data_IF_337014074922
#
_entry.id   IF_337014074922
#
_cell.length_a   1.000
_cell.length_b   1.000
_cell.length_c   1.000
_cell.angle_alpha   90.00
_cell.angle_beta   90.00
_cell.angle_gamma   90.00
#
_symmetry.space_group_name_H-M   'P 1'
#
loop_
_entity.id
_entity.type
_entity.pdbx_description
1 polymer ?
#
# COMPACT_ATOMS: atom_id res chain seq x y z
N UNK A 1 -14.66 47.62 12.86
CA UNK A 1 -14.76 46.42 13.34
C UNK A 1 -14.77 45.44 12.08
N UNK A 2 -13.32 45.03 11.55
CA UNK A 2 -13.58 43.62 11.00
C UNK A 2 -12.71 42.59 11.75
N UNK A 3 -13.55 41.45 11.93
CA UNK A 3 -13.43 40.34 12.42
C UNK A 3 -12.53 39.35 11.74
N UNK A 4 -11.21 39.43 12.50
CA UNK A 4 -10.44 38.56 11.53
C UNK A 4 -10.66 36.94 12.02
N UNK A 5 -11.01 36.08 11.24
CA UNK A 5 -11.03 34.70 10.79
C UNK A 5 -9.64 34.08 11.00
N UNK A 6 -8.96 33.75 12.40
CA UNK A 6 -8.14 33.10 12.58
C UNK A 6 -8.05 31.74 11.89
N UNK A 7 -7.21 31.63 10.32
CA UNK A 7 -7.63 30.30 9.85
C UNK A 7 -6.26 29.47 10.73
N UNK A 8 -7.27 29.00 11.47
CA UNK A 8 -6.47 27.76 12.15
C UNK A 8 -5.74 26.65 11.37
N UNK A 9 -4.17 26.92 10.80
CA UNK A 9 -3.67 26.35 9.30
C UNK A 9 -3.58 24.44 10.51
N UNK A 10 -4.62 23.54 9.63
CA UNK A 10 -4.47 22.47 10.63
C UNK A 10 -3.51 21.95 10.14
N UNK A 11 -2.50 21.62 11.33
CA UNK A 11 -1.13 20.93 11.67
C UNK A 11 -1.77 19.71 11.44
N UNK A 12 -0.70 19.29 10.72
CA UNK A 12 -0.74 17.29 10.25
C UNK A 12 -0.99 16.64 11.40
N UNK A 13 -2.50 16.00 11.54
CA UNK A 13 -3.30 15.58 12.56
C UNK A 13 -1.97 13.98 12.41
N UNK A 14 -1.51 13.45 13.16
CA UNK A 14 -1.04 12.34 13.09
C UNK A 14 -1.58 11.35 12.62
N UNK A 15 -0.64 10.04 11.74
CA UNK A 15 -1.57 8.98 11.60
C UNK A 15 -2.27 8.59 12.32
N UNK A 16 -3.82 7.83 11.55
CA UNK A 16 -4.14 7.24 12.49
C UNK A 16 -3.43 5.77 13.09
N UNK A 17 -3.42 5.77 14.25
CA UNK A 17 -2.98 3.89 14.70
C UNK A 17 -3.83 3.18 14.30
N UNK A 18 -3.06 2.28 13.42
CA UNK A 18 -3.90 0.76 13.20
C UNK A 18 -4.86 0.19 14.18
N UNK A 19 -6.00 -0.47 13.66
CA UNK A 19 -6.75 -0.95 14.46
C UNK A 19 -7.06 -2.37 14.68
N UNK A 20 -5.86 -2.93 15.87
CA UNK A 20 -5.65 -4.45 16.05
C UNK A 20 -6.84 -5.16 15.29
N UNK A 21 -5.99 -6.23 14.17
CA UNK A 21 -7.45 -7.21 13.94
C UNK A 21 -7.09 -7.20 12.50
N UNK A 22 -7.88 -8.00 11.59
CA UNK A 22 -7.83 -7.90 10.01
C UNK A 22 -8.62 -6.27 9.27
N UNK A 23 -7.85 -5.74 8.04
CA UNK A 23 -7.70 -4.68 7.82
C UNK A 23 -8.08 -5.40 6.19
N UNK A 24 -8.86 -4.19 5.70
CA UNK A 24 -9.25 -4.19 4.63
C UNK A 24 -9.19 -2.68 4.43
N UNK A 25 -8.53 -2.89 3.06
CA UNK A 25 -8.00 -1.01 2.54
C UNK A 25 -8.71 -1.53 0.74
N UNK A 26 -9.36 -0.14 0.34
CA UNK A 26 -9.49 -0.03 -1.11
C UNK A 26 -8.89 1.18 -1.77
N UNK A 27 -8.22 1.04 -2.66
CA UNK A 27 -7.27 1.98 -3.34
C UNK A 27 -7.75 2.31 -4.78
N UNK A 28 -7.75 3.22 -5.59
CA UNK A 28 -7.45 3.71 -6.77
C UNK A 28 -5.90 4.44 -7.38
N UNK A 29 -5.48 4.25 -8.54
CA UNK A 29 -4.50 4.59 -8.45
C UNK A 29 -4.23 4.37 -10.41
N UNK A 30 -2.59 4.86 -10.69
CA UNK A 30 -2.20 5.05 -11.95
C UNK A 30 -0.56 4.22 -12.08
N UNK A 31 -0.62 3.68 -13.40
CA UNK A 31 0.92 2.67 -13.30
C UNK A 31 1.67 2.89 -14.85
N UNK A 32 2.46 2.81 -14.84
CA UNK A 32 3.35 2.64 -16.66
C UNK A 32 3.65 1.21 -16.45
N UNK A 33 3.18 0.55 -17.51
CA UNK A 33 3.63 -1.14 -17.67
C UNK A 33 4.35 -0.84 -18.63
N UNK A 34 6.01 -1.06 -18.71
CA UNK A 34 6.89 -1.26 -19.60
C UNK A 34 6.63 -2.95 -20.96
N UNK A 35 6.69 -2.47 -22.15
CA UNK A 35 6.66 -3.98 -22.95
C UNK A 35 7.63 -3.64 -23.80
N UNK A 36 8.33 -5.02 -24.48
CA UNK A 36 8.67 -5.06 -26.07
C UNK A 36 10.40 -4.40 -25.93
N UNK A 37 10.80 -4.66 -24.17
CA UNK A 37 12.15 -4.45 -23.62
C UNK A 37 12.26 -3.18 -23.16
N UNK A 38 11.24 -2.18 -22.96
CA UNK A 38 10.97 -1.02 -22.46
C UNK A 38 11.53 -1.10 -21.05
N UNK A 39 11.84 -0.13 -20.65
CA UNK A 39 11.94 0.29 -19.10
C UNK A 39 11.30 1.68 -18.18
N UNK A 40 10.80 1.19 -17.41
CA UNK A 40 9.65 2.53 -16.66
C UNK A 40 10.55 3.47 -15.64
N UNK A 41 12.13 2.84 -15.39
CA UNK A 41 12.82 3.40 -14.62
C UNK A 41 14.09 2.55 -14.33
N UNK A 42 15.46 3.04 -14.70
CA UNK A 42 16.44 2.23 -14.92
C UNK A 42 16.79 1.44 -15.91
N UNK A 43 17.03 -0.10 -15.81
CA UNK A 43 17.86 -0.70 -17.33
C UNK A 43 16.43 -2.13 -16.89
N UNK A 44 15.86 -2.26 -15.91
CA UNK A 44 15.28 -3.77 -15.35
C UNK A 44 13.88 -3.50 -14.95
N UNK A 45 13.36 -2.03 -14.56
CA UNK A 45 12.25 -2.05 -14.07
C UNK A 45 11.37 -2.21 -14.95
N UNK A 46 9.90 -2.88 -15.08
CA UNK A 46 8.71 -3.10 -15.73
C UNK A 46 7.57 -2.46 -16.02
N UNK A 47 7.69 -1.69 -14.49
CA UNK A 47 6.62 -1.77 -13.52
C UNK A 47 6.83 -0.79 -12.74
N UNK A 48 6.01 0.81 -12.55
CA UNK A 48 5.98 1.55 -11.37
C UNK A 48 4.60 2.44 -11.54
N UNK A 49 4.10 2.55 -10.53
CA UNK A 49 2.94 3.71 -10.23
C UNK A 49 2.52 4.00 -8.68
N UNK A 50 1.82 4.63 -8.53
CA UNK A 50 1.44 5.51 -7.48
C UNK A 50 -0.27 5.27 -7.26
N UNK A 51 -0.74 5.28 -6.06
CA UNK A 51 -2.01 5.17 -5.81
C UNK A 51 -2.33 5.76 -4.88
N UNK A 52 -3.99 5.96 -4.19
CA UNK A 52 -4.25 6.67 -2.89
C UNK A 52 -5.24 5.48 -2.50
N UNK A 53 -5.40 5.88 -0.92
CA UNK A 53 -6.31 4.68 -0.62
C UNK A 53 -7.60 5.68 -0.04
N UNK A 54 -8.81 4.75 -0.47
CA UNK A 54 -9.48 5.61 -0.46
C UNK A 54 -10.65 5.57 0.58
N UNK A 55 -10.25 3.98 1.18
CA UNK A 55 -10.90 3.75 2.52
C UNK A 55 -10.08 2.48 2.63
N UNK A 56 -10.21 2.44 4.25
CA UNK A 56 -9.59 1.56 4.94
C UNK A 56 -10.98 1.13 6.58
N UNK A 57 -10.90 0.31 6.40
CA UNK A 57 -12.09 -0.58 7.28
C UNK A 57 -11.98 -1.96 7.76
N UNK A 58 -12.19 -2.47 9.08
CA UNK A 58 -12.08 -3.36 9.65
C UNK A 58 -12.83 -4.74 8.48
N UNK A 59 -11.73 -6.08 8.57
CA UNK A 59 -11.59 -6.58 8.18
C UNK A 59 -12.30 -7.97 8.61
N UNK A 60 -13.00 -8.83 7.29
CA UNK A 60 -13.18 -10.47 8.21
C UNK A 60 -12.33 -11.02 7.61
N UNK A 61 -11.65 -12.03 8.07
CA UNK A 61 -11.29 -13.55 7.75
C UNK A 61 -11.97 -14.27 6.97
N UNK A 62 -11.80 -14.39 5.63
CA UNK A 62 -12.22 -15.34 4.84
C UNK A 62 -12.16 -16.39 5.40
N UNK A 63 -10.37 -16.97 4.47
CA UNK A 63 -9.85 -17.84 5.55
C UNK A 63 -8.45 -17.78 5.61
N UNK A 64 -8.95 -18.16 6.84
CA UNK A 64 -7.68 -18.07 7.77
C UNK A 64 -5.75 -18.25 7.12
N UNK A 65 -5.48 -17.19 7.46
CA UNK A 65 -3.79 -16.79 6.97
C UNK A 65 -4.14 -16.96 5.02
N UNK A 66 -5.41 -16.54 4.63
CA UNK A 66 -5.15 -16.62 2.88
C UNK A 66 -6.27 -15.42 2.61
N UNK A 67 -7.32 -15.01 3.15
CA UNK A 67 -7.89 -14.32 2.86
C UNK A 67 -8.67 -13.32 3.88
N UNK A 68 -8.61 -11.86 3.84
CA UNK A 68 -9.48 -10.83 4.50
C UNK A 68 -10.18 -10.10 3.51
N UNK A 69 -11.61 -10.15 3.55
CA UNK A 69 -12.30 -9.89 2.92
C UNK A 69 -12.68 -8.53 3.71
N UNK A 70 -13.50 -7.51 3.23
CA UNK A 70 -14.04 -6.36 3.53
C UNK A 70 -15.47 -6.59 4.58
N UNK A 71 -15.23 -6.31 5.44
CA UNK A 71 -16.75 -6.47 6.47
C UNK A 71 -17.62 -5.18 6.20
N UNK A 72 -18.35 -5.69 5.42
CA UNK A 72 -19.25 -4.62 4.88
C UNK A 72 -20.80 -4.18 6.34
N UNK A 73 -20.23 -4.86 7.21
CA UNK A 73 -21.19 -4.24 8.38
C UNK A 73 -20.66 -3.18 9.47
N UNK A 74 -19.28 -3.12 9.28
CA UNK A 74 -18.68 -2.27 10.05
C UNK A 74 -17.97 -0.60 8.98
N UNK A 75 -18.62 0.22 9.43
CA UNK A 75 -18.25 1.82 9.04
C UNK A 75 -16.17 1.63 8.66
N UNK A 76 -15.87 2.44 7.41
CA UNK A 76 -14.61 2.45 7.51
C UNK A 76 -14.26 3.53 8.98
N UNK A 77 -13.11 3.07 8.94
CA UNK A 77 -12.34 4.14 10.12
C UNK A 77 -11.73 5.19 9.76
N UNK A 78 -11.30 4.72 8.33
CA UNK A 78 -10.36 5.99 7.51
C UNK A 78 -11.42 6.14 6.39
N UNK A 79 -11.93 7.00 6.04
CA UNK A 79 -12.63 7.54 4.55
C UNK A 79 -11.49 8.51 3.79
N UNK A 80 -11.21 8.72 2.80
CA UNK A 80 -10.21 9.88 1.58
C UNK A 80 -11.36 11.11 1.52
N UNK A 81 -11.48 11.74 2.44
CA UNK A 81 -11.91 13.22 2.21
C UNK A 81 -11.70 14.28 1.96
N UNK A 82 -10.38 14.39 2.13
CA UNK A 82 -9.33 15.46 1.26
C UNK A 82 -8.53 15.24 0.44
N UNK A 83 -8.75 14.16 -0.84
CA UNK A 83 -8.03 14.20 -1.59
C UNK A 83 -6.87 13.02 -2.27
N UNK A 84 -6.50 12.12 -0.98
CA UNK A 84 -5.38 11.63 -0.95
C UNK A 84 -4.24 11.81 0.54
N UNK A 85 -5.24 11.50 1.35
CA UNK A 85 -4.19 11.88 2.83
C UNK A 85 -3.71 10.22 3.21
N UNK A 86 -3.85 9.47 2.63
CA UNK A 86 -3.22 8.19 2.68
C UNK A 86 -2.59 7.69 0.77
N UNK A 87 -1.64 7.70 0.63
CA UNK A 87 -0.68 7.36 -0.54
C UNK A 87 0.12 6.51 -0.62
N UNK A 88 0.38 5.44 -1.89
CA UNK A 88 1.81 4.83 -2.02
C UNK A 88 1.98 5.00 -3.31
N UNK A 89 3.19 4.17 -3.24
CA UNK A 89 4.04 3.85 -4.93
C UNK A 89 4.47 2.64 -4.63
N UNK A 90 4.23 1.73 -5.90
CA UNK A 90 5.16 0.76 -6.26
C UNK A 90 5.99 1.20 -7.65
N UNK A 91 7.09 0.55 -7.64
CA UNK A 91 8.49 0.63 -7.83
C UNK A 91 9.16 -0.43 -8.01
N UNK A 92 10.59 -0.26 -8.58
CA UNK A 92 11.69 -1.99 -8.39
C UNK A 92 10.93 -2.91 -9.14
N UNK A 93 9.72 -3.06 -9.57
CA UNK A 93 9.40 -4.69 -10.47
C UNK A 93 9.73 -4.83 -11.55
N UNK A 94 10.89 -5.54 -11.58
CA UNK A 94 11.57 -6.36 -12.53
C UNK A 94 10.92 -7.05 -13.55
N UNK A 95 11.41 -7.34 -14.90
CA UNK A 95 10.27 -8.65 -15.15
C UNK A 95 10.73 -10.00 -14.93
N UNK A 96 10.24 -10.75 -14.49
CA UNK A 96 9.90 -11.92 -13.99
C UNK A 96 10.63 -13.17 -15.14
N UNK A 97 10.48 -14.31 -14.66
CA UNK A 97 11.12 -15.63 -15.53
C UNK A 97 9.29 -16.33 -16.46
N UNK A 98 9.77 -17.29 -16.89
CA UNK A 98 8.86 -17.74 -17.77
C UNK A 98 7.67 -18.52 -16.80
N UNK A 99 6.23 -18.66 -17.11
CA UNK A 99 5.74 -18.98 -15.69
C UNK A 99 4.49 -19.35 -16.47
N UNK A 100 3.80 -20.54 -16.77
CA UNK A 100 2.68 -21.22 -17.63
C UNK A 100 1.37 -20.87 -17.17
N UNK A 101 1.30 -20.22 -16.18
CA UNK A 101 -0.05 -19.79 -15.25
C UNK A 101 0.15 -17.88 -15.25
N UNK A 102 1.33 -17.30 -15.29
CA UNK A 102 1.39 -16.10 -14.76
C UNK A 102 1.54 -15.50 -16.12
N UNK A 103 0.71 -14.42 -16.82
CA UNK A 103 1.07 -14.22 -18.18
C UNK A 103 1.87 -12.73 -18.16
N UNK A 104 1.86 -12.07 -17.03
CA UNK A 104 2.88 -11.27 -16.76
C UNK A 104 3.27 -11.60 -15.14
N UNK A 105 4.22 -11.93 -15.86
CA UNK A 105 5.76 -12.48 -14.58
C UNK A 105 6.48 -10.91 -13.91
N UNK A 106 6.43 -10.98 -12.76
CA UNK A 106 7.61 -9.87 -12.15
C UNK A 106 8.12 -10.17 -11.28
N UNK A 107 9.22 -10.26 -11.23
CA UNK A 107 10.03 -10.34 -9.82
C UNK A 107 10.23 -9.34 -9.21
N UNK A 108 11.01 -9.51 -7.76
CA UNK A 108 11.27 -7.79 -6.64
C UNK A 108 10.47 -7.18 -6.77
N UNK A 109 10.37 -5.61 -6.03
CA UNK A 109 10.20 -4.83 -6.22
C UNK A 109 9.45 -4.05 -4.71
N UNK A 110 9.21 -2.87 -4.88
CA UNK A 110 8.81 -2.42 -3.55
C UNK A 110 7.34 -1.84 -3.82
N UNK A 111 6.83 -1.44 -2.31
CA UNK A 111 5.56 -0.61 -2.30
C UNK A 111 5.64 0.38 -1.25
N UNK A 112 5.95 1.39 -0.92
CA UNK A 112 5.51 2.48 -0.20
C UNK A 112 4.76 3.44 0.01
N UNK A 113 3.97 3.11 1.69
CA UNK A 113 2.87 3.94 1.91
C UNK A 113 2.95 5.13 2.76
N UNK A 114 2.91 6.03 2.67
CA UNK A 114 2.80 7.45 2.56
C UNK A 114 1.40 8.26 3.38
N UNK A 115 1.90 8.81 4.80
CA UNK A 115 0.25 9.80 5.20
C UNK A 115 1.16 11.37 4.46
N UNK A 116 0.04 11.92 4.09
CA UNK A 116 0.39 13.32 3.27
C UNK A 116 -0.40 14.20 3.86
N UNK A 117 -0.15 15.42 4.03
CA UNK A 117 -0.60 16.76 4.79
C UNK A 117 -1.19 17.34 3.51
N UNK A 118 -2.46 17.28 3.51
CA UNK A 118 -3.13 17.63 1.77
C UNK A 118 -3.25 19.29 2.56
N UNK A 119 -2.84 19.89 3.45
CA UNK A 119 -2.49 21.48 4.02
C UNK A 119 -1.45 22.03 2.82
N UNK A 120 -0.46 21.02 2.40
CA UNK A 120 0.85 21.30 2.22
C UNK A 120 0.60 21.02 0.56
N UNK A 121 0.21 20.07 0.26
CA UNK A 121 0.46 19.79 -1.39
C UNK A 121 -1.16 19.78 -1.70
N UNK A 122 -1.93 19.97 -2.47
CA UNK A 122 -3.65 20.07 -2.84
C UNK A 122 -3.80 18.97 -3.61
N UNK A 123 -4.90 18.68 -3.15
CA UNK A 123 -5.77 17.18 -2.92
C UNK A 123 -5.95 16.89 -4.48
N UNK A 124 -5.61 17.08 -5.45
CA UNK A 124 -6.10 16.89 -6.98
C UNK A 124 -5.11 16.18 -7.46
N UNK A 125 -3.61 15.36 -6.88
CA UNK A 125 -2.39 15.38 -7.50
C UNK A 125 -2.15 14.22 -7.71
N UNK A 126 -3.07 12.93 -8.09
CA UNK A 126 -3.24 11.88 -9.16
C UNK A 126 -3.25 12.10 -9.99
N UNK A 127 -4.40 13.44 -10.23
CA UNK A 127 -5.11 13.66 -11.61
C UNK A 127 -3.88 14.58 -12.69
N UNK A 128 -3.85 13.89 -13.86
CA UNK A 128 -3.56 14.06 -15.14
C UNK A 128 -2.28 14.51 -15.81
N UNK A 129 -0.90 15.07 -14.70
CA UNK A 129 0.19 15.82 -15.43
C UNK A 129 1.15 15.52 -14.66
N UNK A 130 1.23 14.30 -13.62
CA UNK A 130 2.28 13.75 -13.53
C UNK A 130 2.41 12.49 -14.15
N UNK A 131 3.67 12.10 -15.15
CA UNK A 131 4.90 12.74 -15.33
C UNK A 131 4.76 13.83 -15.87
N UNK A 132 4.99 15.09 -16.20
CA UNK A 132 5.60 15.10 -17.42
C UNK A 132 6.29 14.85 -18.17
N UNK A 133 5.66 14.63 -19.36
CA UNK A 133 6.53 13.56 -20.32
C UNK A 133 7.51 13.18 -20.59
N UNK A 134 7.73 11.85 -20.11
CA UNK A 134 8.88 11.24 -19.57
C UNK A 134 9.25 9.61 -19.12
N UNK A 135 10.01 9.32 -19.38
CA UNK A 135 10.49 7.80 -18.60
C UNK A 135 11.17 8.25 -17.04
N UNK A 136 10.21 7.91 -16.20
CA UNK A 136 10.00 8.19 -14.53
C UNK A 136 11.73 8.07 -14.40
N UNK A 137 12.10 8.75 -13.68
CA UNK A 137 13.12 8.78 -12.34
C UNK A 137 12.61 8.08 -11.04
N UNK A 138 13.26 7.15 -10.48
CA UNK A 138 13.00 6.45 -9.00
C UNK A 138 11.99 7.40 -8.15
N UNK A 139 11.98 6.63 -6.96
CA UNK A 139 11.34 7.05 -5.82
C UNK A 139 11.45 8.45 -5.33
N UNK A 140 12.60 9.45 -5.95
CA UNK A 140 12.65 10.13 -5.43
C UNK A 140 11.85 11.53 -5.99
N UNK A 141 11.29 10.91 -7.51
CA UNK A 141 10.52 11.97 -8.08
C UNK A 141 9.28 12.20 -7.94
N UNK A 142 8.48 11.68 -7.21
CA UNK A 142 7.53 11.43 -6.88
C UNK A 142 6.96 12.62 -6.27
N UNK A 143 7.52 13.69 -6.41
CA UNK A 143 7.06 15.09 -5.28
C UNK A 143 5.32 15.44 -4.94
N UNK A 144 5.70 15.93 -3.70
CA UNK A 144 4.24 15.58 -3.28
C UNK A 144 3.27 14.77 -3.02
N UNK A 145 3.79 13.38 -3.16
CA UNK A 145 3.98 11.87 -2.61
C UNK A 145 4.48 11.34 -1.40
N UNK A 146 5.94 11.65 -2.07
CA UNK A 146 7.39 11.16 -0.70
C UNK A 146 8.02 12.46 0.11
N UNK A 147 8.57 13.56 -0.86
CA UNK A 147 9.08 14.87 -0.28
C UNK A 147 8.09 15.28 1.25
N UNK A 148 7.04 15.54 1.28
CA UNK A 148 5.89 16.52 1.57
C UNK A 148 5.29 15.56 2.70
N UNK A 149 5.91 14.02 3.03
CA UNK A 149 5.11 12.80 3.61
C UNK A 149 5.39 12.62 4.40
N UNK A 150 5.12 11.82 5.60
CA UNK A 150 5.41 10.70 6.62
C UNK A 150 5.52 9.44 6.39
N UNK A 151 6.69 8.61 6.16
CA UNK A 151 6.50 7.09 6.12
C UNK A 151 5.49 6.28 6.91
N UNK A 152 4.35 5.36 6.32
CA UNK A 152 4.14 4.35 7.45
C UNK A 152 4.33 3.39 6.94
N UNK A 153 4.75 3.33 6.13
CA UNK A 153 5.72 1.55 5.73
C UNK A 153 6.08 1.36 4.56
N UNK A 154 7.12 0.56 4.56
CA UNK A 154 8.22 0.40 3.19
C UNK A 154 7.57 -1.31 3.09
N UNK A 155 7.45 -1.26 2.06
CA UNK A 155 7.24 -2.53 1.85
C UNK A 155 7.93 -3.49 0.63
N UNK A 156 8.27 -4.79 0.70
CA UNK A 156 8.91 -5.80 -0.79
C UNK A 156 8.23 -6.49 -1.18
N UNK A 157 7.97 -6.71 -2.41
CA UNK A 157 6.97 -7.66 -2.79
C UNK A 157 7.61 -9.14 -2.69
N UNK A 158 7.06 -10.41 -2.05
CA UNK A 158 7.40 -11.59 -1.68
C UNK A 158 6.85 -12.39 -2.69
N UNK A 159 8.01 -13.64 -2.61
CA UNK A 159 7.65 -14.90 -3.59
C UNK A 159 6.16 -15.32 -2.94
N UNK A 160 5.73 -16.51 -3.69
CA UNK A 160 4.71 -17.55 -3.35
C UNK A 160 3.57 -17.08 -3.91
N UNK A 161 3.40 -16.15 -4.40
CA UNK A 161 2.42 -16.29 -4.91
C UNK A 161 1.77 -16.65 -6.29
N UNK A 162 3.22 -16.98 -7.24
CA UNK A 162 3.12 -17.73 -8.69
C UNK A 162 3.12 -18.88 -7.89
N UNK A 163 2.41 -20.35 -8.24
CA UNK A 163 2.74 -21.50 -7.99
C UNK A 163 3.35 -22.39 -9.28
N UNK A 164 3.75 -21.82 -10.23
CA UNK A 164 4.68 -22.18 -11.55
C UNK A 164 5.73 -21.87 -11.17
N UNK A 165 6.19 -21.19 -10.48
CA UNK A 165 7.17 -19.98 -10.09
C UNK A 165 7.74 -19.09 -8.93
N UNK A 166 8.52 -19.65 -8.44
CA UNK A 166 8.84 -19.38 -6.82
C UNK A 166 9.92 -18.16 -6.63
N UNK A 167 10.21 -17.72 -8.02
CA UNK A 167 11.29 -16.26 -7.94
C UNK A 167 9.73 -14.93 -8.18
N UNK A 168 8.82 -15.66 -9.03
CA UNK A 168 8.22 -14.19 -9.43
C UNK A 168 7.02 -13.85 -7.66
N UNK A 169 7.06 -12.35 -7.89
CA UNK A 169 6.38 -12.00 -6.72
C UNK A 169 5.19 -11.50 -7.18
N UNK A 170 4.78 -11.42 -8.58
CA UNK A 170 3.44 -10.85 -9.03
C UNK A 170 2.88 -11.64 -9.84
N UNK A 171 1.32 -11.78 -9.90
CA UNK A 171 0.97 -12.89 -10.81
C UNK A 171 -0.13 -11.79 -11.52
N UNK A 172 -0.08 -11.24 -12.66
CA UNK A 172 -1.32 -10.89 -13.69
C UNK A 172 -1.20 -11.65 -14.25
N UNK A 173 -3.11 -11.45 -14.71
CA UNK A 173 -3.72 -12.24 -16.01
C UNK A 173 -3.34 -11.33 -17.69
N UNK A 174 -2.71 -10.56 -17.38
CA UNK A 174 -2.46 -9.94 -19.01
C UNK A 174 -1.24 -8.94 -18.85
N UNK A 175 -0.87 -9.71 -20.04
CA UNK A 175 0.59 -8.07 -20.84
C UNK A 175 -0.22 -7.72 -21.83
N UNK A 176 0.20 -6.36 -21.07
CA UNK A 176 -0.54 -5.12 -22.55
C UNK A 176 0.01 -5.58 -23.71
N UNK A 177 -0.79 -5.82 -24.99
CA UNK A 177 0.05 -5.36 -25.96
C UNK A 177 -0.01 -4.50 -27.00
N UNK A 178 -0.96 -3.95 -26.80
CA UNK A 178 -1.88 -2.46 -27.26
C UNK A 178 -1.40 -1.25 -26.79
N UNK A 179 -1.85 -0.35 -27.29
CA UNK A 179 -1.53 1.27 -26.68
C UNK A 179 -3.07 1.15 -26.06
N UNK A 180 -4.10 0.46 -26.31
CA UNK A 180 -5.46 0.57 -26.64
C UNK A 180 -6.73 -0.57 -25.92
N UNK A 181 -7.39 -0.81 -24.96
CA UNK A 181 -8.37 -1.15 -24.73
C UNK A 181 -8.38 -2.91 -23.79
N UNK A 182 -6.73 -2.74 -22.80
CA UNK A 182 -5.93 -4.12 -22.32
C UNK A 182 -7.10 -3.63 -21.20
N UNK A 183 -7.27 -4.63 -19.90
CA UNK A 183 -7.66 -5.06 -18.93
C UNK A 183 -6.78 -6.13 -18.05
N UNK A 184 -5.96 -5.76 -17.21
CA UNK A 184 -6.06 -7.29 -16.52
C UNK A 184 -6.19 -6.96 -14.80
N UNK A 185 -5.40 -8.08 -14.10
CA UNK A 185 -5.70 -8.18 -12.73
C UNK A 185 -3.83 -8.48 -12.38
N UNK A 186 -3.91 -7.57 -11.11
CA UNK A 186 -2.54 -8.49 -10.76
C UNK A 186 -2.80 -9.04 -8.88
N UNK A 187 -1.86 -9.76 -8.62
CA UNK A 187 -1.95 -10.29 -7.49
C UNK A 187 -0.39 -10.00 -6.50
N UNK A 188 -0.28 -9.87 -5.66
CA UNK A 188 1.34 -9.86 -5.09
C UNK A 188 0.72 -10.30 -3.38
N UNK A 189 1.84 -10.74 -2.72
CA UNK A 189 2.05 -10.69 -1.09
C UNK A 189 3.34 -9.82 -0.67
N UNK A 190 3.23 -9.00 0.50
CA UNK A 190 4.29 -7.92 0.62
C UNK A 190 4.62 -8.31 2.22
N UNK A 191 5.86 -8.20 2.20
CA UNK A 191 6.09 -7.84 3.82
C UNK A 191 7.14 -6.67 4.29
N UNK A 192 6.66 -6.20 5.37
CA UNK A 192 7.50 -5.18 5.80
C UNK A 192 8.83 -5.23 6.09
N UNK A 193 9.53 -4.15 5.28
CA UNK A 193 11.20 -3.89 5.96
C UNK A 193 11.49 -3.04 6.74
N UNK A 194 11.65 -3.85 8.13
CA UNK A 194 11.83 -3.72 9.52
C UNK A 194 13.54 -2.76 9.52
N UNK A 195 14.12 -2.64 8.37
CA UNK A 195 15.38 -1.95 8.11
C UNK A 195 15.09 -0.74 7.93
N UNK A 196 13.40 -0.46 7.50
CA UNK A 196 13.47 1.30 7.01
C UNK A 196 11.82 1.29 7.49
N UNK A 197 11.78 1.70 8.65
CA UNK A 197 10.73 1.86 9.58
C UNK A 197 9.78 3.01 9.37
N UNK A 198 8.73 2.68 8.69
CA UNK A 198 7.59 3.45 9.17
C UNK A 198 6.48 4.03 10.09
N UNK A 199 5.67 4.21 10.35
CA UNK A 199 4.80 4.67 11.46
C UNK A 199 3.50 3.08 11.76
N UNK A 200 3.75 2.59 11.12
CA UNK A 200 2.78 1.55 10.64
C UNK A 200 3.32 0.08 10.62
N UNK A 201 5.25 0.31 10.61
CA UNK A 201 5.37 -0.96 10.17
C UNK A 201 5.59 -1.86 11.40
N UNK A 202 5.74 -2.03 12.37
CA UNK A 202 5.58 -3.20 13.52
C UNK A 202 3.77 -3.21 13.45
N UNK A 203 3.13 -2.27 13.07
CA UNK A 203 1.78 -2.82 13.28
C UNK A 203 1.31 -3.86 12.32
N UNK A 204 1.65 -3.69 11.00
CA UNK A 204 1.69 -4.45 9.63
C UNK A 204 2.56 -6.00 9.65
N UNK A 205 3.89 -5.48 10.34
CA UNK A 205 4.24 -6.54 10.75
C UNK A 205 4.03 -8.23 11.00
N UNK A 206 2.83 -8.82 10.89
CA UNK A 206 2.14 -9.96 11.53
C UNK A 206 2.18 -11.60 11.13
N UNK A 207 3.03 -11.30 9.63
CA UNK A 207 2.89 -12.80 9.07
C UNK A 207 2.37 -13.49 8.77
N UNK A 208 0.81 -12.81 8.49
CA UNK A 208 -0.84 -13.27 8.72
C UNK A 208 -0.53 -14.25 7.36
N UNK A 209 -0.43 -14.10 6.22
CA UNK A 209 -0.79 -15.02 5.18
C UNK A 209 0.18 -15.69 4.78
N UNK A 210 -0.39 -17.06 5.10
CA UNK A 210 1.07 -18.39 4.27
C UNK A 210 1.24 -18.05 2.37
N UNK A 211 2.10 -17.96 2.31
CA UNK A 211 2.56 -18.04 0.37
C UNK A 211 2.78 -19.48 0.25
N UNK A 212 3.37 -19.84 -0.66
CA UNK A 212 3.80 -20.74 -1.49
C UNK A 212 5.80 -21.25 -0.28
N UNK A 213 6.28 -19.81 0.00
CA UNK A 213 7.33 -19.88 -0.04
C UNK A 213 7.44 -19.67 1.52
N UNK A 214 6.74 -18.95 2.04
CA UNK A 214 6.38 -18.61 3.39
C UNK A 214 5.60 -17.60 4.28
N UNK A 215 5.63 -16.89 4.73
CA UNK A 215 4.64 -15.92 5.48
C UNK A 215 4.69 -15.09 5.05
N UNK A 216 3.80 -13.74 4.47
CA UNK A 216 3.88 -12.34 4.03
C UNK A 216 3.07 -11.73 5.06
N UNK A 217 3.36 -10.06 5.42
CA UNK A 217 2.57 -9.59 6.19
C UNK A 217 1.35 -8.87 4.96
N UNK A 218 1.10 -8.69 3.82
CA UNK A 218 -0.01 -8.07 3.19
C UNK A 218 -0.22 -8.73 1.64
N UNK A 219 -1.57 -9.03 1.96
CA UNK A 219 -1.73 -9.57 0.17
C UNK A 219 -2.37 -8.27 -0.23
N UNK A 220 -2.35 -8.02 -1.92
CA UNK A 220 -2.65 -7.24 -2.67
C UNK A 220 -3.13 -7.52 -3.82
N UNK A 221 -4.43 -7.56 -4.06
CA UNK A 221 -5.62 -7.83 -5.47
C UNK A 221 -6.02 -6.38 -6.20
N UNK A 222 -5.47 -6.08 -7.51
CA UNK A 222 -5.92 -4.96 -7.95
C UNK A 222 -6.20 -5.37 -9.82
N UNK A 223 -7.63 -4.64 -10.06
CA UNK A 223 -8.20 -4.73 -11.21
C UNK A 223 -7.45 -3.40 -12.08
N UNK A 224 -6.63 -3.63 -13.44
CA UNK A 224 -6.20 -2.18 -13.89
C UNK A 224 -6.49 -2.18 -15.36
N UNK A 225 -6.78 -1.28 -15.88
CA UNK A 225 -7.37 -1.09 -17.14
C UNK A 225 -6.35 0.07 -18.31
N UNK A 226 -6.27 -0.17 -19.38
CA UNK A 226 -5.75 1.47 -20.37
C UNK A 226 -6.15 2.73 -19.74
N UNK A 227 -5.03 3.51 -19.43
CA UNK A 227 -4.85 4.82 -19.33
C UNK A 227 -3.78 5.44 -20.33
N UNK A 228 -4.75 6.30 -21.58
CA UNK A 228 -3.41 6.64 -22.37
C UNK A 228 -2.64 7.41 -21.71
N UNK A 229 -3.69 8.64 -21.22
CA UNK A 229 -3.04 9.89 -20.43
C UNK A 229 -1.65 9.47 -19.67
N UNK A 230 -1.21 8.73 -19.10
CA UNK A 230 -0.52 8.05 -18.62
C UNK A 230 1.06 7.19 -19.16
N UNK A 231 0.36 7.62 -20.35
CA UNK A 231 1.67 6.55 -21.25
C UNK A 231 3.22 7.05 -21.35
N UNK A 232 4.04 6.42 -20.78
CA UNK A 232 5.79 6.85 -20.27
C UNK A 232 6.15 7.32 -21.96
N UNK A 233 6.08 6.89 -23.40
CA UNK A 233 6.32 6.85 -24.34
C UNK A 233 7.19 5.58 -25.20
N UNK A 234 7.49 5.53 -26.46
CA UNK A 234 7.76 3.79 -26.78
C UNK A 234 7.93 2.83 -25.57
N UNK A 235 6.78 1.71 -26.55
CA UNK A 235 6.67 0.85 -25.45
C UNK A 235 6.30 0.67 -23.77
N UNK A 236 5.85 1.68 -23.63
CA UNK A 236 5.87 2.18 -21.83
C UNK A 236 4.11 2.54 -22.19
N UNK A 237 3.07 1.58 -21.68
CA UNK A 237 1.67 1.60 -21.18
C UNK A 237 1.39 2.38 -20.41
N UNK A 238 0.65 3.56 -20.36
CA UNK A 238 -0.23 3.63 -18.91
C UNK A 238 -1.51 3.19 -18.81
N UNK A 239 -1.73 2.52 -17.52
CA UNK A 239 -2.67 1.94 -17.11
C UNK A 239 -3.30 2.71 -15.41
N UNK A 240 -4.30 2.18 -15.48
CA UNK A 240 -5.69 3.24 -14.36
C UNK A 240 -5.93 1.99 -13.45
N UNK A 241 -5.69 1.65 -11.92
CA UNK A 241 -5.77 1.09 -11.15
C UNK A 241 -7.59 1.69 -10.85
N UNK A 242 -8.03 0.64 -11.43
CA UNK A 242 -9.60 0.40 -10.84
C UNK A 242 -10.43 0.51 -9.75
N UNK A 243 -9.64 -0.65 -9.44
CA UNK A 243 -9.98 -0.91 -7.93
C UNK A 243 -8.86 -2.35 -7.70
N UNK A 244 -8.23 -1.65 -6.38
CA UNK A 244 -7.37 -2.14 -5.77
C UNK A 244 -8.02 -2.93 -4.43
N UNK A 245 -7.42 -3.60 -4.24
CA UNK A 245 -7.77 -4.27 -2.75
C UNK A 245 -6.55 -4.47 -1.45
N UNK A 246 -5.83 -4.23 -0.29
CA UNK A 246 -5.55 -4.45 0.64
C UNK A 246 -5.88 -5.31 1.35
N UNK A 247 -4.77 -6.20 1.75
CA UNK A 247 -5.50 -7.47 2.64
C UNK A 247 -4.03 -7.32 4.02
N UNK A 248 -4.60 -7.36 5.30
CA UNK A 248 -3.15 -7.10 6.20
C UNK A 248 -4.26 -7.65 8.19
N UNK A 249 -3.22 -7.88 8.39
CA UNK A 249 -3.79 -8.13 10.15
C UNK A 249 -2.78 -7.15 10.75
N UNK A 250 -3.37 -5.82 11.45
CA UNK A 250 -2.73 -5.24 12.38
C UNK A 250 -2.25 -5.56 13.53
N UNK A 251 -1.44 -5.65 13.75
CA UNK A 251 -1.01 -5.74 15.07
C UNK A 251 -1.12 -4.73 16.37
N UNK A 252 -1.80 -4.81 17.47
CA UNK A 252 -1.67 -3.98 18.64
C UNK A 252 -0.55 -3.56 18.85
N UNK A 253 -0.15 -2.10 19.08
CA UNK A 253 0.95 -1.65 19.25
C UNK A 253 1.78 -2.23 20.88
N UNK A 254 3.29 -2.11 20.70
CA UNK A 254 3.91 -2.78 21.62
C UNK A 254 3.54 -2.13 23.21
N UNK A 255 3.33 -0.80 22.80
CA UNK A 255 2.92 -0.26 24.07
C UNK A 255 2.00 -0.45 25.25
N UNK A 256 0.75 -0.71 23.89
CA UNK A 256 -0.74 -1.16 24.67
C UNK A 256 -0.24 -2.39 25.58
N UNK A 257 0.28 -3.11 25.60
CA UNK A 257 0.76 -4.13 26.06
C UNK A 257 1.66 -3.78 27.87
N UNK A 258 2.20 -2.95 27.33
CA UNK A 258 2.81 -2.22 28.72
C UNK A 258 1.97 -1.52 29.30
N UNK A 259 1.29 -0.65 29.08
CA UNK A 259 0.17 -0.25 29.74
C UNK A 259 -0.70 -0.94 30.54
N UNK A 260 -1.34 -2.57 29.90
CA UNK A 260 -1.74 -3.49 30.25
C UNK A 260 -1.26 -4.05 31.79
N UNK A 261 0.35 -4.44 31.34
CA UNK A 261 1.24 -4.71 32.11
C UNK A 261 1.26 -4.08 33.67
N UNK A 262 1.63 -2.60 33.42
CA UNK A 262 1.65 -1.79 34.23
C UNK A 262 -0.37 -1.63 35.28
N UNK A 263 -0.96 -1.37 34.33
CA UNK A 263 -2.28 -2.16 35.45
C UNK A 263 -2.93 -2.72 35.70
N UNK A 264 -1.92 -4.21 35.65
CA UNK A 264 -2.29 -5.16 36.54
C UNK A 264 -1.45 -4.93 37.79
N UNK A 265 -0.44 -4.52 37.60
CA UNK A 265 0.46 -4.45 38.92
C UNK A 265 0.29 -3.73 39.09
N UNK A 266 -0.36 -2.44 39.45
CA UNK A 266 -1.16 -1.45 39.94
C UNK A 266 -2.46 -1.98 40.74
N UNK A 267 -2.93 -2.90 39.88
CA UNK A 267 -4.47 -3.47 40.41
C UNK A 267 -4.02 -4.66 41.80
N UNK A 268 -2.93 -5.42 41.14
CA UNK A 268 -2.52 -6.29 42.58
C UNK A 268 -1.76 -5.55 43.63
N UNK A 269 -0.84 -3.90 43.30
CA UNK A 269 -0.45 -3.77 44.44
C UNK A 269 -1.41 -2.73 45.56
N UNK A 270 -2.73 -2.75 44.77
CA UNK A 270 -4.16 -2.24 45.37
C UNK A 270 -4.60 -2.99 46.30
N UNK A 271 -4.54 -4.57 45.47
CA UNK A 271 -5.37 -5.04 46.30
C UNK A 271 -4.28 -5.72 47.65
N UNK A 272 -3.20 -5.65 47.14
CA UNK A 272 -2.02 -5.99 48.55
C UNK A 272 -2.53 -5.32 49.91
N UNK A 273 -2.64 -4.18 49.47
CA UNK A 273 -2.95 -3.07 50.38
C UNK A 273 -3.86 -2.81 51.29
N UNK A 274 -5.20 -3.52 50.35
CA UNK A 274 -6.97 -3.52 50.74
C UNK A 274 -6.50 -5.16 51.87
N UNK A 275 -5.76 -6.13 51.41
CA UNK A 275 -5.60 -7.04 52.55
C UNK A 275 -4.79 -7.29 53.54
N UNK A 276 -4.16 -5.73 53.74
CA UNK A 276 -3.79 -5.82 54.68
C UNK A 276 -4.07 -4.51 55.94
N UNK A 277 -5.10 -4.09 55.62
CA UNK A 277 -6.35 -3.66 56.62
C UNK A 277 -7.20 -4.53 57.25
#
# INVERSE_FOLDING_TARGET
MATAFASFGASAAPAPVLPAGPIYLQFVGQEQIAVGGAHTYGSSEINWGVFVVNTMAAGKVGTPNDSIDQNTLNSAFFTNQVGGQITGMFYGIEKGGVSDSNAFPATSGYLDLYWRDTSKVAATAIDKSMPVAGVRCGYSCANGFTTDSVLLAHLYFDTGMDDSNDKNTVVGSSVPTTQKGFKGFASSYLSVDMTQEGLWSEQLNANWFTTGTGNADLRIDNVYSNNANWNGGAGILGAQVTSGAGQTYALPEPGALSLMGLALVGMGAALRRRSRK
#
